data_IF_918991176811
#
_entry.id   IF_918991176811
#
_cell.length_a   1.000
_cell.length_b   1.000
_cell.length_c   1.000
_cell.angle_alpha   90.00
_cell.angle_beta   90.00
_cell.angle_gamma   90.00
#
_symmetry.space_group_name_H-M   'P 1'
#
loop_
_entity.id
_entity.type
_entity.pdbx_description
1 polymer ?
#
# COMPACT_ATOMS: atom_id res chain seq x y z
N UNK A 1 -40.04 37.43 16.87
CA UNK A 1 -39.48 37.96 16.82
C UNK A 1 -38.55 36.42 17.27
N UNK A 2 -37.41 36.32 15.88
CA UNK A 2 -36.40 35.24 15.64
C UNK A 2 -35.18 35.91 16.18
N UNK A 3 -34.58 34.55 16.74
CA UNK A 3 -33.53 34.92 17.60
C UNK A 3 -31.73 35.45 16.49
N UNK A 4 -31.70 36.61 16.79
CA UNK A 4 -30.49 37.15 15.63
C UNK A 4 -29.18 36.69 15.64
N UNK A 5 -29.00 35.61 16.42
CA UNK A 5 -27.56 34.98 16.35
C UNK A 5 -27.29 33.85 15.43
N UNK A 6 -28.16 32.96 14.56
CA UNK A 6 -28.42 32.34 13.98
C UNK A 6 -28.40 32.57 12.19
N UNK A 7 -28.14 34.12 11.83
CA UNK A 7 -28.31 34.20 10.39
C UNK A 7 -26.70 34.22 9.85
N UNK A 8 -25.94 34.30 10.05
CA UNK A 8 -24.19 33.53 9.42
C UNK A 8 -23.44 32.66 9.78
N UNK A 9 -23.34 31.50 9.28
CA UNK A 9 -22.42 31.33 7.98
C UNK A 9 -22.86 29.66 7.32
N UNK A 10 -23.29 30.55 6.56
CA UNK A 10 -23.49 29.20 4.73
C UNK A 10 -22.47 29.78 4.45
N UNK A 11 -21.24 29.41 4.57
CA UNK A 11 -20.08 29.48 3.83
C UNK A 11 -19.00 28.34 3.23
N UNK A 12 -20.03 28.09 1.86
CA UNK A 12 -19.23 26.80 1.58
C UNK A 12 -18.21 27.80 1.22
N UNK A 13 -16.82 26.67 1.78
CA UNK A 13 -15.39 26.98 0.78
C UNK A 13 -15.68 26.01 0.04
N UNK A 14 -15.57 25.66 -1.33
CA UNK A 14 -14.72 25.03 -2.48
C UNK A 14 -13.56 25.22 -2.66
N UNK A 15 -12.27 24.73 -1.97
CA UNK A 15 -11.30 25.23 -2.93
C UNK A 15 -10.84 23.90 -3.98
N UNK A 16 -11.71 24.04 -4.97
CA UNK A 16 -10.94 23.98 -6.54
C UNK A 16 -9.39 23.73 -7.13
N UNK A 17 -8.37 23.15 -6.92
CA UNK A 17 -7.76 23.48 -6.90
C UNK A 17 -7.18 22.77 -8.71
N UNK A 18 -7.28 23.40 -9.78
CA UNK A 18 -6.89 22.68 -11.11
C UNK A 18 -5.72 23.19 -11.31
N UNK A 19 -4.58 21.88 -11.07
CA UNK A 19 -3.39 22.33 -11.41
C UNK A 19 -3.55 21.38 -13.33
N UNK A 20 -3.53 22.84 -13.92
CA UNK A 20 -3.74 22.04 -15.69
C UNK A 20 -2.17 22.82 -15.67
N UNK A 21 -0.98 21.68 -16.22
CA UNK A 21 0.01 21.77 -16.84
C UNK A 21 -0.67 22.34 -18.41
N UNK A 22 -0.15 23.44 -18.80
CA UNK A 22 0.11 23.64 -20.25
C UNK A 22 1.36 23.64 -20.87
N UNK A 23 1.63 23.29 -21.83
CA UNK A 23 2.48 23.22 -22.66
C UNK A 23 3.42 21.62 -22.85
N UNK A 24 2.41 21.49 -24.23
CA UNK A 24 3.05 19.97 -25.24
C UNK A 24 3.10 21.12 -26.52
N UNK A 25 4.25 21.79 -26.66
CA UNK A 25 4.08 22.44 -27.96
C UNK A 25 4.11 21.98 -29.16
N UNK A 26 3.25 21.76 -30.36
CA UNK A 26 3.14 21.55 -31.52
C UNK A 26 5.00 21.49 -32.08
N UNK A 27 4.59 20.17 -32.88
CA UNK A 27 5.58 19.84 -34.56
C UNK A 27 6.55 19.63 -34.25
N UNK A 28 6.60 18.25 -35.54
CA UNK A 28 7.75 18.03 -36.29
C UNK A 28 8.31 16.61 -35.84
N UNK A 29 8.75 15.72 -35.92
CA UNK A 29 9.55 15.29 -37.13
C UNK A 29 9.08 13.95 -37.21
N UNK A 30 8.85 13.16 -38.33
CA UNK A 30 8.46 11.86 -38.72
C UNK A 30 8.06 10.56 -38.46
N UNK A 31 6.98 9.90 -39.17
CA UNK A 31 7.25 8.57 -39.60
C UNK A 31 8.00 8.06 -40.52
N UNK A 32 8.40 6.64 -39.39
CA UNK A 32 9.44 5.77 -40.81
C UNK A 32 9.08 4.29 -40.06
N UNK A 33 9.02 3.88 -41.24
CA UNK A 33 8.28 2.63 -41.30
C UNK A 33 9.22 0.93 -40.95
N UNK A 34 8.35 -0.13 -40.93
CA UNK A 34 9.09 -1.32 -40.16
C UNK A 34 10.22 -1.88 -40.70
N UNK A 35 11.26 -2.99 -40.64
CA UNK A 35 11.99 -3.40 -41.23
C UNK A 35 12.31 -4.53 -40.22
N UNK A 36 11.65 -5.91 -41.23
CA UNK A 36 11.70 -7.27 -41.44
C UNK A 36 12.39 -8.29 -40.69
N UNK A 37 11.66 -9.29 -40.23
CA UNK A 37 12.13 -10.56 -39.98
C UNK A 37 13.59 -11.39 -40.23
N UNK A 38 14.46 -11.73 -39.45
CA UNK A 38 15.09 -13.09 -39.60
C UNK A 38 15.68 -13.84 -38.26
N UNK A 39 15.19 -14.51 -37.84
CA UNK A 39 15.80 -15.85 -36.76
C UNK A 39 16.35 -17.25 -38.29
N UNK A 40 17.17 -17.58 -37.55
CA UNK A 40 16.55 -19.09 -36.72
C UNK A 40 18.38 -19.43 -36.46
N UNK A 41 18.63 -20.52 -35.34
CA UNK A 41 19.11 -21.65 -34.96
C UNK A 41 20.40 -21.65 -34.52
N UNK A 42 20.88 -21.86 -33.03
CA UNK A 42 20.64 -23.07 -32.36
C UNK A 42 22.48 -23.26 -32.20
N UNK A 43 22.68 -23.59 -30.99
CA UNK A 43 23.82 -24.41 -30.70
C UNK A 43 23.91 -24.47 -28.63
N UNK A 44 23.50 -25.80 -28.60
CA UNK A 44 23.71 -26.17 -27.40
C UNK A 44 25.24 -26.39 -26.83
N UNK A 45 25.65 -26.31 -25.82
CA UNK A 45 26.18 -27.09 -25.29
C UNK A 45 26.60 -27.13 -23.71
N UNK A 46 26.66 -28.09 -22.47
CA UNK A 46 26.74 -27.71 -21.23
C UNK A 46 28.46 -27.95 -21.44
N UNK A 47 29.48 -27.70 -20.39
CA UNK A 47 30.04 -28.29 -19.82
C UNK A 47 31.15 -27.64 -18.35
N UNK A 48 30.76 -28.00 -17.13
CA UNK A 48 31.23 -27.77 -16.36
C UNK A 48 32.69 -27.33 -15.81
N UNK A 49 33.25 -27.13 -15.15
CA UNK A 49 34.55 -27.45 -13.84
C UNK A 49 35.04 -25.80 -13.44
N UNK A 50 34.82 -26.09 -12.39
CA UNK A 50 36.05 -25.87 -11.06
C UNK A 50 36.56 -24.46 -11.42
N UNK A 51 36.36 -23.55 -10.41
CA UNK A 51 36.50 -22.21 -9.74
C UNK A 51 36.16 -21.85 -8.41
N UNK A 52 36.04 -22.35 -7.19
CA UNK A 52 36.28 -21.72 -5.85
C UNK A 52 37.38 -21.06 -5.79
N UNK A 53 37.38 -19.78 -5.54
CA UNK A 53 37.83 -19.29 -4.51
C UNK A 53 37.19 -18.31 -3.30
N UNK A 54 37.78 -18.51 -2.21
CA UNK A 54 36.59 -17.90 -0.88
C UNK A 54 36.52 -16.76 -0.99
N UNK A 55 35.46 -16.21 0.13
CA UNK A 55 35.43 -14.61 0.83
C UNK A 55 35.01 -13.71 0.13
N UNK A 56 34.31 -13.45 0.25
CA UNK A 56 33.36 -11.97 0.76
C UNK A 56 31.95 -12.05 1.73
N UNK A 57 31.65 -12.60 2.33
CA UNK A 57 30.26 -12.14 3.54
C UNK A 57 31.02 -10.46 3.06
N UNK A 58 30.35 -9.95 2.56
CA UNK A 58 29.81 -8.42 2.88
C UNK A 58 28.53 -9.16 3.76
N UNK A 59 28.88 -9.10 5.10
CA UNK A 59 28.63 -8.49 6.26
C UNK A 59 27.72 -6.94 6.31
N UNK A 60 26.60 -7.59 6.60
CA UNK A 60 25.61 -6.31 7.20
C UNK A 60 26.20 -5.34 7.55
N UNK A 61 26.10 -4.26 6.77
CA UNK A 61 25.68 -2.96 7.06
C UNK A 61 24.91 -2.33 8.32
N UNK A 62 25.62 -2.95 9.26
CA UNK A 62 25.07 -2.50 10.83
C UNK A 62 25.35 -0.86 10.75
N UNK A 63 24.24 -0.10 10.13
CA UNK A 63 24.45 1.06 10.69
C UNK A 63 24.42 1.11 11.87
N UNK A 64 25.54 1.38 12.57
CA UNK A 64 25.51 1.82 13.56
C UNK A 64 25.11 3.63 13.85
N UNK A 65 23.90 4.43 13.16
CA UNK A 65 23.50 5.43 13.64
C UNK A 65 23.00 5.57 14.86
N UNK A 66 23.72 6.29 15.58
CA UNK A 66 23.10 7.14 17.07
C UNK A 66 21.50 7.06 16.90
N UNK A 67 20.48 6.27 17.75
CA UNK A 67 19.26 6.54 18.12
C UNK A 67 18.73 8.61 17.60
N UNK A 68 18.56 8.85 16.67
CA UNK A 68 18.14 9.52 15.71
C UNK A 68 16.28 9.99 16.91
N UNK A 69 16.02 10.84 17.84
CA UNK A 69 15.00 11.02 18.23
C UNK A 69 13.48 11.41 17.81
N UNK A 70 14.26 12.12 16.57
CA UNK A 70 13.05 12.52 15.94
C UNK A 70 13.01 12.02 14.50
N UNK A 71 14.03 10.93 14.16
CA UNK A 71 13.75 9.25 13.51
C UNK A 71 12.27 8.31 14.25
N UNK A 72 12.72 8.23 15.61
CA UNK A 72 11.96 7.43 16.48
C UNK A 72 10.72 8.29 16.66
N UNK A 73 10.64 9.24 16.98
CA UNK A 73 9.40 10.26 16.66
C UNK A 73 8.31 10.08 15.54
N UNK A 74 8.86 9.79 14.57
CA UNK A 74 8.54 10.10 12.98
C UNK A 74 7.88 8.44 12.87
N UNK A 75 8.87 7.21 13.18
CA UNK A 75 8.34 5.93 12.92
C UNK A 75 7.36 5.54 13.86
N UNK A 76 6.92 6.30 15.38
CA UNK A 76 6.13 6.05 15.68
C UNK A 76 4.64 6.51 15.28
N UNK A 77 4.48 8.17 14.84
CA UNK A 77 3.50 8.42 14.00
C UNK A 77 3.54 7.02 13.28
N UNK A 78 3.88 7.09 11.77
CA UNK A 78 3.82 5.56 11.54
C UNK A 78 2.90 4.58 11.87
N UNK A 79 3.36 3.89 13.02
CA UNK A 79 3.03 2.80 13.70
C UNK A 79 1.93 3.10 14.08
N UNK A 80 1.58 4.74 14.66
CA UNK A 80 0.19 5.06 14.76
C UNK A 80 -0.81 5.02 14.07
N UNK A 81 -0.52 5.12 12.69
CA UNK A 81 -1.59 5.00 11.42
C UNK A 81 -1.61 3.62 11.04
N UNK A 82 -0.32 2.76 11.18
CA UNK A 82 -0.93 1.05 11.03
C UNK A 82 -1.73 0.53 11.59
N UNK A 83 -1.65 0.88 12.97
CA UNK A 83 -2.91 0.93 14.01
C UNK A 83 -4.00 1.59 13.93
N UNK A 84 -4.20 2.15 13.25
CA UNK A 84 -5.59 3.12 12.78
C UNK A 84 -6.44 2.33 11.66
N UNK A 85 -4.93 1.87 10.55
CA UNK A 85 -6.11 1.03 9.50
C UNK A 85 -6.46 -0.88 9.95
N UNK A 86 -5.48 -1.29 10.65
CA UNK A 86 -5.60 -2.33 11.79
C UNK A 86 -7.61 -1.99 12.54
N UNK A 87 -7.53 -0.99 13.16
CA UNK A 87 -8.75 -0.86 13.62
C UNK A 87 -9.62 -0.77 12.58
N UNK A 88 -9.71 -0.47 11.38
CA UNK A 88 -10.97 -0.11 10.59
C UNK A 88 -11.01 -1.28 9.64
N UNK A 89 -9.69 -2.36 9.58
CA UNK A 89 -9.58 -3.40 9.18
C UNK A 89 -10.75 -4.35 9.83
N UNK A 90 -10.66 -4.21 10.98
CA UNK A 90 -11.54 -5.12 12.28
C UNK A 90 -13.18 -4.69 11.85
N UNK A 91 -13.02 -3.49 11.91
CA UNK A 91 -14.36 -2.94 11.64
C UNK A 91 -14.90 -3.19 10.00
N UNK A 92 -14.04 -3.01 9.42
CA UNK A 92 -15.02 -4.00 8.20
C UNK A 92 -15.29 -5.11 8.02
N UNK A 93 -14.49 -6.14 8.52
CA UNK A 93 -15.12 -7.94 8.94
C UNK A 93 -16.60 -7.52 9.42
N UNK A 94 -16.26 -6.62 10.33
CA UNK A 94 -17.98 -6.66 11.33
C UNK A 94 -18.73 -6.40 10.25
N UNK A 95 -18.73 -5.25 9.56
CA UNK A 95 -19.46 -4.36 9.13
C UNK A 95 -20.20 -5.14 7.67
N UNK A 96 -19.05 -6.40 6.96
CA UNK A 96 -19.06 -7.26 6.17
C UNK A 96 -20.00 -8.05 6.46
N UNK A 97 -19.88 -9.18 7.70
CA UNK A 97 -20.92 -10.16 7.91
C UNK A 97 -22.09 -9.70 8.51
N UNK A 98 -22.15 -8.04 8.82
CA UNK A 98 -23.99 -7.60 8.94
C UNK A 98 -24.19 -7.05 7.77
N UNK A 99 -23.64 -6.84 6.39
CA UNK A 99 -24.09 -6.25 5.20
C UNK A 99 -24.42 -8.20 4.85
N UNK A 100 -23.68 -9.11 4.80
CA UNK A 100 -24.17 -10.21 4.38
C UNK A 100 -25.68 -10.69 4.72
N UNK A 101 -25.82 -10.85 5.88
CA UNK A 101 -27.14 -11.14 6.30
C UNK A 101 -27.78 -10.48 6.18
N UNK A 102 -27.95 -8.72 6.04
CA UNK A 102 -29.11 -7.99 5.14
C UNK A 102 -29.36 -8.47 3.96
N UNK A 103 -28.17 -8.67 3.03
CA UNK A 103 -28.45 -9.07 1.60
C UNK A 103 -29.07 -10.51 1.65
N UNK A 104 -28.89 -11.37 2.14
CA UNK A 104 -29.85 -12.76 1.98
C UNK A 104 -30.84 -12.86 2.51
N UNK A 105 -31.37 -11.52 3.75
CA UNK A 105 -32.71 -11.40 4.16
C UNK A 105 -33.23 -10.82 3.32
N UNK A 106 -32.91 -9.64 2.76
CA UNK A 106 -33.95 -8.78 1.85
C UNK A 106 -34.15 -8.99 0.34
N UNK A 107 -33.35 -9.98 -0.20
CA UNK A 107 -32.98 -10.82 -1.31
C UNK A 107 -33.56 -11.79 -1.68
N UNK A 108 -33.73 -12.32 -0.59
CA UNK A 108 -33.98 -14.04 -0.67
C UNK A 108 -33.21 -14.94 -1.68
N UNK A 109 -31.85 -14.32 -1.72
CA UNK A 109 -31.19 -15.71 -2.92
C UNK A 109 -30.04 -15.47 -2.28
N UNK A 110 -29.35 -16.73 -3.00
CA UNK A 110 -27.68 -16.47 -2.57
C UNK A 110 -26.94 -16.24 -3.95
N UNK A 111 -27.29 -15.26 -4.97
CA UNK A 111 -26.27 -15.07 -5.96
C UNK A 111 -25.00 -14.61 -5.66
N UNK A 112 -25.13 -13.71 -4.64
CA UNK A 112 -24.00 -12.83 -4.36
C UNK A 112 -22.86 -14.15 -2.67
N UNK A 113 -23.56 -14.76 -2.58
CA UNK A 113 -22.58 -15.55 -1.49
C UNK A 113 -20.93 -15.73 -1.50
N UNK A 114 -20.84 -16.19 -2.86
CA UNK A 114 -19.25 -16.52 -3.61
C UNK A 114 -18.68 -14.89 -3.63
N UNK A 115 -19.24 -13.90 -4.27
CA UNK A 115 -19.02 -12.50 -4.13
C UNK A 115 -18.27 -12.09 -2.73
N UNK A 116 -19.74 -12.08 -1.64
CA UNK A 116 -18.94 -11.91 -0.36
C UNK A 116 -18.39 -12.49 0.44
N UNK A 117 -18.21 -14.16 -0.20
CA UNK A 117 -17.16 -14.48 0.55
C UNK A 117 -15.91 -14.15 0.10
N UNK A 118 -15.41 -13.86 -1.42
CA UNK A 118 -14.17 -13.07 -1.94
C UNK A 118 -13.91 -12.21 -1.26
N UNK A 119 -14.74 -11.60 -1.31
CA UNK A 119 -14.70 -10.14 0.00
C UNK A 119 -14.44 -10.26 1.27
N UNK A 120 -15.06 -10.60 1.80
CA UNK A 120 -14.64 -11.15 3.26
C UNK A 120 -13.13 -11.91 3.69
N UNK A 121 -12.96 -12.60 2.89
CA UNK A 121 -11.70 -13.55 2.48
C UNK A 121 -10.17 -12.45 2.58
N UNK A 122 -10.64 -12.21 1.50
CA UNK A 122 -9.20 -10.62 1.15
C UNK A 122 -8.91 -9.55 2.15
N UNK A 123 -10.47 -9.32 3.13
CA UNK A 123 -10.11 -8.19 4.18
C UNK A 123 -9.74 -9.12 5.28
N UNK A 124 -10.09 -10.44 5.47
CA UNK A 124 -9.41 -11.03 6.64
C UNK A 124 -7.97 -11.41 6.21
N UNK A 125 -7.55 -11.66 4.89
CA UNK A 125 -5.95 -11.86 4.70
C UNK A 125 -5.56 -10.22 4.90
N UNK A 126 -6.10 -9.14 4.55
CA UNK A 126 -5.48 -7.89 4.85
C UNK A 126 -5.00 -7.40 6.17
N UNK A 127 -6.18 -8.02 7.00
CA UNK A 127 -5.83 -7.91 8.71
C UNK A 127 -4.89 -8.53 9.14
N UNK A 128 -4.96 -9.90 8.54
CA UNK A 128 -3.76 -10.79 9.08
C UNK A 128 -2.60 -10.32 8.60
N UNK A 129 -2.31 -9.71 7.80
CA UNK A 129 -0.97 -8.75 6.69
C UNK A 129 -0.57 -7.85 7.90
N UNK A 130 -1.51 -7.00 8.06
CA UNK A 130 -1.36 -5.33 9.05
C UNK A 130 -1.18 -5.71 9.68
N UNK A 131 -1.70 -6.63 10.97
CA UNK A 131 -1.12 -7.23 11.85
C UNK A 131 -0.04 -7.70 12.27
N UNK A 132 0.36 -8.54 11.58
CA UNK A 132 2.00 -9.02 11.50
C UNK A 132 2.89 -7.69 11.18
N UNK A 133 2.58 -7.12 9.84
CA UNK A 133 3.44 -5.70 9.70
C UNK A 133 3.63 -4.87 11.12
N UNK A 134 2.66 -4.81 11.87
CA UNK A 134 2.86 -3.72 12.83
C UNK A 134 3.08 -4.28 14.26
N UNK A 135 3.57 -5.91 13.76
CA UNK A 135 4.56 -5.88 15.05
C UNK A 135 5.71 -6.08 14.46
N UNK A 136 6.41 -6.75 13.40
CA UNK A 136 7.41 -6.08 13.03
C UNK A 136 8.00 -4.65 12.70
N UNK A 137 6.99 -3.86 12.88
CA UNK A 137 7.44 -2.47 12.75
C UNK A 137 7.65 -2.09 14.04
N UNK A 138 7.01 -2.63 15.30
CA UNK A 138 6.98 -2.51 16.37
C UNK A 138 8.60 -2.46 17.08
N UNK A 139 8.98 -3.75 16.33
CA UNK A 139 10.00 -4.27 16.99
C UNK A 139 10.90 -3.81 16.20
N UNK A 140 11.23 -3.07 14.99
CA UNK A 140 12.01 -2.18 14.67
C UNK A 140 12.31 -0.84 15.65
N UNK A 141 10.67 -0.23 15.91
CA UNK A 141 11.02 0.94 16.73
C UNK A 141 11.13 0.45 18.37
N UNK A 142 11.46 -0.21 18.67
CA UNK A 142 12.26 -1.03 20.17
C UNK A 142 13.11 -1.06 19.71
N UNK A 143 14.03 -1.23 18.50
CA UNK A 143 15.43 -1.20 18.34
C UNK A 143 15.93 -0.16 17.93
N UNK A 144 15.29 0.92 17.64
CA UNK A 144 15.56 2.32 17.87
C UNK A 144 15.50 3.39 19.13
N UNK A 145 14.91 2.50 20.24
CA UNK A 145 14.93 3.35 21.22
C UNK A 145 16.29 3.19 21.86
N UNK A 146 17.05 4.24 22.47
CA UNK A 146 17.95 4.78 23.25
C UNK A 146 18.20 3.47 24.44
N UNK A 147 19.35 2.15 24.61
CA UNK A 147 19.14 2.19 25.83
C UNK A 147 19.84 2.73 27.20
N UNK A 148 18.59 3.15 28.10
CA UNK A 148 18.71 4.02 29.13
C UNK A 148 19.40 3.55 30.33
#
# INVERSE_FOLDING_TARGET
MGDPRNVAHAKKVIQEKHHKGDHMAKGAVRASQPGKKAQPAEKEEQAIAGGSPASKSSEAAKSNQKPDPTQLEKSLAILAKLREMEFHSRGNIEKLAQLSLTIEDELKQKAFVEAIGAVYSAQDAFHSKISALIEAYQAECDRLKPAG
#
